data_IF_038891537149
#
_entry.id   IF_038891537149
#
_cell.length_a   1.000
_cell.length_b   1.000
_cell.length_c   1.000
_cell.angle_alpha   90.00
_cell.angle_beta   90.00
_cell.angle_gamma   90.00
#
_symmetry.space_group_name_H-M   'P 1'
#
loop_
_entity.id
_entity.type
_entity.pdbx_description
1 polymer ?
#
# COMPACT_ATOMS: atom_id res chain seq x y z
N UNK A 1 16.55 -9.03 7.97
CA UNK A 1 16.69 -9.89 6.21
C UNK A 1 16.36 -8.57 5.64
N UNK A 2 16.67 -8.63 4.33
CA UNK A 2 16.64 -8.03 3.38
C UNK A 2 15.23 -7.50 2.85
N UNK A 3 15.17 -6.08 2.99
CA UNK A 3 13.50 -5.65 3.07
C UNK A 3 12.93 -6.08 1.59
N UNK A 4 13.59 -5.44 0.75
CA UNK A 4 13.07 -6.34 -0.62
C UNK A 4 12.96 -8.17 -0.79
N UNK A 5 13.41 -8.78 0.05
CA UNK A 5 13.32 -10.15 0.04
C UNK A 5 12.00 -10.25 1.07
N UNK A 6 11.98 -9.94 1.86
CA UNK A 6 10.51 -9.76 3.16
C UNK A 6 9.45 -9.62 2.22
N UNK A 7 9.49 -8.22 1.71
CA UNK A 7 8.68 -7.75 0.76
C UNK A 7 7.62 -9.25 0.04
N UNK A 8 8.73 -9.45 -0.79
CA UNK A 8 8.30 -10.48 -1.79
C UNK A 8 7.66 -11.61 -1.05
N UNK A 9 8.35 -11.87 -0.05
CA UNK A 9 7.75 -13.16 0.89
C UNK A 9 6.42 -12.76 1.78
N UNK A 10 6.16 -11.62 1.66
CA UNK A 10 4.44 -10.99 1.82
C UNK A 10 3.66 -11.17 0.68
N UNK A 11 4.10 -10.93 -0.08
CA UNK A 11 3.50 -10.61 -1.83
C UNK A 11 3.19 -12.63 -2.21
N UNK A 12 4.31 -13.05 -1.34
CA UNK A 12 4.07 -14.69 -2.17
C UNK A 12 2.69 -15.28 -1.38
N UNK A 13 2.32 -14.62 0.02
CA UNK A 13 1.44 -14.95 0.76
C UNK A 13 -0.11 -14.56 0.72
N UNK A 14 0.15 -13.71 -0.48
CA UNK A 14 -1.49 -13.17 -1.00
C UNK A 14 -1.90 -13.48 -1.77
N UNK A 15 -3.26 -14.04 -2.23
CA UNK A 15 -3.86 -14.15 -3.10
C UNK A 15 -3.94 -13.90 -4.18
N UNK A 16 -3.62 -14.52 -5.66
CA UNK A 16 -3.57 -13.67 -7.26
C UNK A 16 -4.30 -12.58 -7.49
N UNK A 17 -5.33 -12.54 -6.35
CA UNK A 17 -6.53 -11.56 -6.95
C UNK A 17 -6.05 -10.06 -6.05
N UNK A 18 -5.22 -10.53 -4.98
CA UNK A 18 -5.72 -9.31 -4.02
C UNK A 18 -5.48 -7.95 -5.03
N UNK A 19 -5.68 -7.05 -4.38
CA UNK A 19 -5.85 -5.42 -4.69
C UNK A 19 -5.32 -4.69 -4.41
N UNK A 20 -5.28 -4.08 -2.77
CA UNK A 20 -4.49 -3.39 -2.37
C UNK A 20 -3.77 -4.24 -0.94
N UNK A 21 -2.60 -3.71 -0.63
CA UNK A 21 -1.74 -4.01 0.59
C UNK A 21 -1.32 -2.77 1.21
N UNK A 22 -1.43 -2.97 2.57
CA UNK A 22 -1.37 -1.75 3.01
C UNK A 22 0.26 -2.64 4.12
N UNK A 23 1.27 -1.54 4.51
CA UNK A 23 2.55 -1.98 5.28
C UNK A 23 2.77 -1.10 6.01
N UNK A 24 3.72 -1.35 6.88
CA UNK A 24 4.06 -0.67 8.34
C UNK A 24 5.51 -1.01 8.25
N UNK A 25 6.22 -0.17 8.36
CA UNK A 25 7.93 0.36 8.03
C UNK A 25 8.36 0.76 8.76
N UNK A 26 9.62 0.02 9.92
CA UNK A 26 10.30 0.53 10.41
C UNK A 26 11.88 0.95 9.95
N UNK A 27 12.74 1.67 10.20
CA UNK A 27 14.41 1.29 10.05
C UNK A 27 14.64 1.15 11.75
N UNK A 28 15.99 -0.01 11.68
CA UNK A 28 16.33 0.17 13.15
C UNK A 28 17.47 1.40 13.72
N UNK A 29 17.94 1.89 12.48
CA UNK A 29 18.81 3.09 12.80
C UNK A 29 18.25 4.29 12.50
N UNK A 30 17.55 5.03 13.75
CA UNK A 30 16.56 6.36 13.32
C UNK A 30 17.51 7.36 12.73
N UNK A 31 18.83 7.28 13.08
CA UNK A 31 19.41 8.85 12.56
C UNK A 31 19.45 8.88 10.52
N UNK A 32 19.56 7.57 10.34
CA UNK A 32 18.95 7.37 8.98
C UNK A 32 17.69 7.98 8.31
N UNK A 33 16.87 8.59 9.30
CA UNK A 33 15.53 8.61 9.02
C UNK A 33 15.40 9.65 7.94
N UNK A 34 16.11 10.73 7.64
CA UNK A 34 16.10 11.92 6.77
C UNK A 34 16.88 11.41 5.86
N UNK A 35 17.56 10.79 5.43
CA UNK A 35 18.33 9.62 4.34
C UNK A 35 17.21 9.24 3.43
N UNK A 36 16.43 8.17 4.29
CA UNK A 36 15.99 7.07 3.83
C UNK A 36 14.19 7.98 3.50
N UNK A 37 13.65 8.76 4.31
CA UNK A 37 13.07 9.44 3.64
C UNK A 37 12.41 9.69 2.20
N UNK A 38 13.88 10.56 1.55
CA UNK A 38 13.27 11.02 0.14
C UNK A 38 13.20 10.11 -0.73
N UNK A 39 14.04 8.56 -0.52
CA UNK A 39 13.80 7.23 -1.62
C UNK A 39 12.54 6.64 -1.04
N UNK A 40 11.71 6.83 0.03
CA UNK A 40 10.74 5.64 -0.10
C UNK A 40 9.54 6.45 0.01
N UNK A 41 9.71 8.00 -0.21
CA UNK A 41 9.02 8.90 -0.67
C UNK A 41 8.27 9.00 -2.23
N UNK A 42 9.14 8.43 -2.68
CA UNK A 42 8.96 8.04 -4.61
C UNK A 42 7.77 7.22 -4.52
N UNK A 43 7.79 6.02 -3.54
CA UNK A 43 6.52 5.34 -3.31
C UNK A 43 5.65 5.28 -2.63
N UNK A 44 5.07 7.13 -2.12
CA UNK A 44 4.30 7.65 -1.40
C UNK A 44 3.90 6.85 0.19
N UNK A 45 5.65 6.33 0.28
CA UNK A 45 5.65 6.72 2.06
C UNK A 45 4.70 7.48 2.81
N UNK A 46 3.93 7.13 3.86
CA UNK A 46 3.23 8.19 4.85
C UNK A 46 3.55 7.84 5.94
N UNK A 47 4.38 9.26 6.73
CA UNK A 47 5.02 9.09 7.45
C UNK A 47 4.38 9.36 8.79
N UNK A 48 4.42 8.13 9.89
CA UNK A 48 3.77 8.25 11.34
C UNK A 48 4.15 9.14 12.08
N UNK A 49 3.85 9.52 13.16
CA UNK A 49 3.87 10.87 13.85
C UNK A 49 3.76 10.12 15.40
N UNK A 50 3.64 8.53 15.63
CA UNK A 50 3.22 8.07 16.81
C UNK A 50 4.35 6.80 17.13
N UNK A 51 4.86 6.74 17.55
CA UNK A 51 6.04 5.72 18.04
C UNK A 51 5.72 4.04 17.96
N UNK A 52 6.24 3.59 17.05
CA UNK A 52 7.16 2.23 16.54
C UNK A 52 7.63 2.01 15.39
N UNK A 53 6.83 2.48 14.33
CA UNK A 53 6.25 2.63 12.99
C UNK A 53 6.75 3.94 12.67
N UNK A 54 7.78 3.80 11.84
CA UNK A 54 7.77 5.11 10.72
C UNK A 54 7.07 5.70 9.69
N UNK A 55 6.69 4.67 8.91
CA UNK A 55 5.84 5.09 7.56
C UNK A 55 4.92 3.91 7.41
N UNK A 56 3.95 4.26 6.26
CA UNK A 56 2.73 3.23 6.17
C UNK A 56 2.88 3.22 4.52
N UNK A 57 3.28 2.00 4.47
CA UNK A 57 3.40 1.94 2.83
C UNK A 57 2.20 1.46 2.42
N UNK A 58 1.49 2.13 0.95
CA UNK A 58 0.22 1.46 0.12
C UNK A 58 0.82 0.69 -1.15
N UNK A 59 0.36 -0.38 -1.31
CA UNK A 59 0.85 -0.99 -2.77
C UNK A 59 -0.96 -1.59 -3.45
N UNK A 60 -0.09 -1.45 -4.76
CA UNK A 60 -1.09 -1.82 -5.67
C UNK A 60 -0.68 -2.99 -6.36
N UNK A 61 -1.81 -4.19 -6.69
CA UNK A 61 -1.21 -4.92 -7.83
C UNK A 61 -1.33 -4.46 -8.55
N UNK A 62 -2.25 -4.79 -10.05
CA UNK A 62 -2.03 -4.28 -11.69
C UNK A 62 -3.48 -3.26 -11.55
N UNK A 63 -4.04 -2.79 -10.67
CA UNK A 63 -4.61 -1.68 -10.58
C UNK A 63 -4.52 -1.16 -8.93
N UNK A 64 -4.93 0.33 -9.52
CA UNK A 64 -5.24 1.05 -7.38
C UNK A 64 -4.66 2.45 -8.02
N UNK A 65 -4.83 2.81 -6.84
CA UNK A 65 -4.08 4.31 -6.50
C UNK A 65 -3.05 4.61 -5.86
N UNK A 66 -2.74 3.51 -5.58
CA UNK A 66 -0.85 3.20 -4.82
C UNK A 66 -0.01 2.45 -6.10
N UNK A 67 1.49 2.85 -5.19
CA UNK A 67 2.50 2.19 -5.76
C UNK A 67 2.04 1.02 -6.54
N UNK A 68 2.82 1.13 -7.53
CA UNK A 68 3.12 -0.73 -8.38
C UNK A 68 4.21 -1.43 -6.98
N UNK A 69 3.18 -2.72 -7.00
CA UNK A 69 4.11 -4.18 -6.29
C UNK A 69 5.94 -3.93 -6.38
N UNK A 70 6.21 -3.68 -7.99
CA UNK A 70 7.50 -3.90 -8.45
C UNK A 70 8.32 -2.54 -8.09
N UNK A 71 7.47 -1.14 -8.12
CA UNK A 71 8.31 -0.21 -8.04
C UNK A 71 8.54 0.16 -6.36
N UNK A 72 7.69 -0.49 -5.43
CA UNK A 72 7.85 -0.80 -4.03
C UNK A 72 9.28 -1.84 -3.60
N UNK A 73 9.22 -2.93 -4.42
CA UNK A 73 10.45 -4.02 -3.74
C UNK A 73 11.51 -3.54 -4.54
N UNK A 74 11.56 -2.54 -5.36
CA UNK A 74 12.97 -1.79 -6.08
C UNK A 74 13.01 -0.55 -5.25
N UNK A 75 12.65 0.36 -4.68
CA UNK A 75 12.38 0.73 -4.05
C UNK A 75 13.38 0.48 -2.30
N UNK A 76 12.71 -0.88 -2.04
CA UNK A 76 13.37 -1.15 -1.10
C UNK A 76 14.75 -1.85 -1.20
N UNK A 77 14.70 -2.30 -2.24
CA UNK A 77 16.14 -2.53 -2.62
C UNK A 77 17.43 -1.56 -2.69
N UNK A 78 16.94 -0.88 -2.83
CA UNK A 78 18.04 0.22 -3.03
C UNK A 78 18.52 0.60 -1.79
N UNK A 79 17.20 0.68 -0.34
CA UNK A 79 17.82 1.11 0.85
C UNK A 79 18.48 -0.44 1.32
N UNK A 80 18.22 -1.59 0.93
CA UNK A 80 19.12 -2.81 1.06
C UNK A 80 20.42 -2.40 0.40
N UNK A 81 20.73 -1.88 -0.61
CA UNK A 81 21.83 -1.97 -1.20
C UNK A 81 22.99 -1.05 -0.64
N UNK A 82 22.16 0.43 0.43
CA UNK A 82 22.71 1.59 1.07
C UNK A 82 22.34 0.96 2.24
N UNK A 83 22.67 -0.56 2.47
CA UNK A 83 22.90 -1.22 4.42
C UNK A 83 21.62 -0.29 5.36
N UNK A 84 20.78 -0.19 4.86
CA UNK A 84 19.79 0.13 5.64
C UNK A 84 18.76 -1.42 5.98
N UNK A 85 19.19 -1.18 7.62
CA UNK A 85 18.06 -2.50 8.09
C UNK A 85 16.73 -1.62 8.64
N UNK A 86 16.09 -2.68 8.74
CA UNK A 86 14.54 -2.49 8.95
C UNK A 86 13.76 -3.69 9.01
N UNK A 87 12.45 -3.57 9.04
CA UNK A 87 11.64 -4.49 9.28
C UNK A 87 9.80 -4.35 8.51
N UNK A 88 9.41 -4.75 7.81
CA UNK A 88 8.00 -4.96 7.29
C UNK A 88 7.12 -5.46 8.52
N UNK A 89 5.80 -4.72 8.36
CA UNK A 89 4.39 -5.34 8.71
C UNK A 89 3.17 -5.18 8.08
N UNK A 90 2.75 -6.65 7.36
CA UNK A 90 1.43 -6.27 6.69
C UNK A 90 0.48 -5.94 7.86
N UNK A 91 -0.28 -4.93 7.43
CA UNK A 91 -1.42 -4.60 8.26
C UNK A 91 -2.74 -5.02 7.87
N UNK A 92 -3.07 -4.69 6.44
CA UNK A 92 -4.11 -5.02 5.88
C UNK A 92 -3.69 -5.53 4.01
N UNK A 93 -4.44 -6.49 3.91
CA UNK A 93 -4.97 -7.17 2.04
C UNK A 93 -5.65 -7.13 1.51
N UNK A 94 -6.32 -7.23 0.85
CA UNK A 94 -7.47 -6.66 0.50
C UNK A 94 -7.86 -7.46 -0.91
N UNK A 95 -8.39 -8.69 -1.29
CA UNK A 95 -8.77 -8.95 -2.58
C UNK A 95 -10.30 -9.31 -2.86
N UNK A 96 -10.22 -9.62 -4.52
CA UNK A 96 -11.67 -9.54 -5.25
C UNK A 96 -12.08 -7.82 -5.52
N UNK A 97 -13.37 -8.01 -6.13
CA UNK A 97 -13.63 -6.74 -6.83
C UNK A 97 -14.80 -6.36 -6.26
N UNK A 98 -14.88 -5.56 -6.12
CA UNK A 98 -16.31 -4.78 -5.22
C UNK A 98 -17.14 -4.31 -6.14
N UNK A 99 -17.88 -4.69 -6.72
CA UNK A 99 -19.15 -3.45 -8.08
C UNK A 99 -19.16 -2.52 -6.94
N UNK A 100 -19.02 -1.93 -7.98
CA UNK A 100 -19.24 -0.40 -7.77
C UNK A 100 -20.18 0.46 -8.64
N UNK A 101 -21.26 0.85 -8.29
CA UNK A 101 -22.45 1.64 -9.00
C UNK A 101 -21.82 3.16 -9.01
N UNK A 102 -21.15 3.86 -10.30
CA UNK A 102 -21.01 4.91 -10.31
C UNK A 102 -22.67 6.07 -10.61
N UNK A 103 -23.24 6.08 -9.15
CA UNK A 103 -24.16 7.07 -9.39
C UNK A 103 -23.83 8.77 -9.93
N UNK A 104 -22.45 8.99 -9.79
CA UNK A 104 -22.04 10.14 -9.90
C UNK A 104 -22.32 10.43 -10.81
N UNK A 105 -22.33 12.41 -11.24
CA UNK A 105 -23.18 12.53 -12.47
C UNK A 105 -24.72 12.24 -13.02
N UNK A 106 -25.12 10.81 -12.27
CA UNK A 106 -26.80 10.90 -12.91
C UNK A 106 -27.47 11.60 -12.26
N UNK A 107 -28.67 11.56 -12.95
CA UNK A 107 -29.94 12.59 -12.96
C UNK A 107 -30.57 11.64 -11.19
N UNK A 108 -30.88 12.73 -10.65
CA UNK A 108 -31.93 12.62 -9.54
C UNK A 108 -33.23 11.16 -10.15
N UNK A 109 -33.37 11.36 -10.84
CA UNK A 109 -34.50 10.48 -11.03
C UNK A 109 -33.61 8.86 -11.30
N UNK A 110 -32.66 8.61 -12.19
CA UNK A 110 -32.23 7.48 -11.80
C UNK A 110 -31.66 6.70 -10.98
N UNK A 111 -31.17 7.80 -9.64
CA UNK A 111 -30.73 7.41 -8.50
C UNK A 111 -31.69 7.08 -7.66
N UNK A 112 -33.01 7.95 -7.41
CA UNK A 112 -34.05 7.06 -6.81
C UNK A 112 -34.77 6.20 -7.40
N UNK A 113 -34.82 5.96 -8.83
CA UNK A 113 -35.04 4.50 -9.51
C UNK A 113 -34.18 3.04 -8.76
N UNK A 114 -32.43 3.03 -8.98
CA UNK A 114 -31.66 2.65 -8.09
C UNK A 114 -31.82 2.03 -7.21
N UNK A 115 -32.16 3.12 -5.90
CA UNK A 115 -32.67 2.50 -4.71
C UNK A 115 -33.94 2.06 -4.21
N UNK A 116 -34.78 2.35 -4.68
CA UNK A 116 -36.48 1.79 -4.98
C UNK A 116 -36.45 0.33 -5.21
N UNK A 117 -35.51 0.00 -6.66
CA UNK A 117 -34.69 -1.35 -6.76
C UNK A 117 -33.85 -2.29 -6.19
N UNK A 118 -33.02 -1.31 -5.62
CA UNK A 118 -32.13 -2.24 -4.79
C UNK A 118 -32.66 -2.12 -3.09
N UNK A 119 -33.63 -1.66 -2.89
CA UNK A 119 -34.25 -1.67 -1.26
C UNK A 119 -33.13 -1.14 -0.32
N UNK A 120 -32.56 -0.22 -0.27
CA UNK A 120 -31.77 0.53 -0.01
C UNK A 120 -32.52 1.54 0.80
#
# INVERSE_FOLDING_TARGET
>A
MALAEDFQRILDTLPPDWTSLELDMRIFDEQRYIEVAPLICQINAMPYSEHDWHWRLRVANKFGHAAAAETVRGTLALLDDQSVEGELVMREARSGRMEVTPLWGRPESIRRDFYRRHGQ
#
